data_IF_732925205852
#
_entry.id   IF_732925205852
#
_cell.length_a   1.000
_cell.length_b   1.000
_cell.length_c   1.000
_cell.angle_alpha   90.00
_cell.angle_beta   90.00
_cell.angle_gamma   90.00
#
_symmetry.space_group_name_H-M   'P 1'
#
loop_
_entity.id
_entity.type
_entity.pdbx_description
1 polymer ?
#
# COMPACT_ATOMS: atom_id res chain seq x y z
N UNK A 1 -12.47 -3.28 0.88
CA UNK A 1 -11.93 -2.65 -0.35
C UNK A 1 -10.39 -3.83 -0.67
N UNK A 2 -9.76 -4.19 0.09
CA UNK A 2 -8.07 -4.91 -0.17
C UNK A 2 -8.84 -5.88 -0.96
N UNK A 3 -9.89 -6.53 -0.33
CA UNK A 3 -9.79 -8.37 -0.99
C UNK A 3 -10.62 -8.66 -1.45
N UNK A 4 -11.75 -7.35 -2.30
CA UNK A 4 -12.07 -7.05 -3.22
C UNK A 4 -11.44 -7.11 -4.60
N UNK A 5 -10.39 -5.96 -4.34
CA UNK A 5 -9.07 -5.75 -5.01
C UNK A 5 -8.24 -7.65 -5.53
N UNK A 6 -8.29 -8.32 -4.55
CA UNK A 6 -7.64 -9.27 -4.77
C UNK A 6 -8.53 -10.38 -5.47
N UNK A 7 -9.84 -9.97 -5.45
CA UNK A 7 -10.98 -11.21 -6.38
C UNK A 7 -11.27 -10.46 -7.92
N UNK A 8 -10.76 -9.13 -7.91
CA UNK A 8 -11.08 -8.07 -8.64
C UNK A 8 -9.68 -7.80 -9.30
N UNK A 9 -9.41 -8.54 -9.98
CA UNK A 9 -7.61 -7.68 -10.76
C UNK A 9 -7.56 -6.33 -11.97
N UNK A 10 -9.12 -6.23 -12.15
CA UNK A 10 -9.17 -5.63 -13.17
C UNK A 10 -9.44 -3.83 -12.48
N UNK A 11 -9.83 -4.33 -11.50
CA UNK A 11 -9.98 -2.66 -10.97
C UNK A 11 -8.75 -2.35 -10.06
N UNK A 12 -7.24 -2.88 -10.22
CA UNK A 12 -6.47 -2.66 -9.47
C UNK A 12 -5.71 -1.55 -10.43
N UNK A 13 -6.32 -1.27 -11.29
CA UNK A 13 -5.46 0.35 -11.98
C UNK A 13 -6.18 1.48 -11.47
N UNK A 14 -7.63 0.98 -10.59
CA UNK A 14 -7.68 2.51 -9.98
C UNK A 14 -7.11 3.06 -8.30
N UNK A 15 -5.95 1.87 -8.10
CA UNK A 15 -5.36 2.39 -7.01
C UNK A 15 -4.50 3.18 -7.16
N UNK A 16 -3.93 3.18 -8.74
CA UNK A 16 -2.83 4.32 -9.36
C UNK A 16 -3.26 5.13 -10.09
N UNK A 17 -4.53 4.75 -10.84
CA UNK A 17 -5.37 6.15 -11.71
C UNK A 17 -6.18 7.30 -10.59
N UNK A 18 -6.71 6.67 -10.10
CA UNK A 18 -7.89 7.17 -9.03
C UNK A 18 -8.34 6.36 -7.94
N UNK A 19 -7.78 6.66 -6.71
CA UNK A 19 -7.96 5.65 -5.71
C UNK A 19 -9.09 6.24 -5.01
N UNK A 20 -9.56 7.61 -4.97
CA UNK A 20 -10.75 8.10 -4.56
C UNK A 20 -12.27 7.24 -4.88
N UNK A 21 -12.24 6.89 -5.80
CA UNK A 21 -13.38 6.12 -6.45
C UNK A 21 -13.46 4.63 -5.58
N UNK A 22 -12.17 4.21 -5.44
CA UNK A 22 -12.55 2.87 -4.35
C UNK A 22 -12.34 3.56 -3.23
N UNK A 23 -12.00 4.49 -2.62
CA UNK A 23 -12.66 4.88 -0.96
C UNK A 23 -13.67 5.53 -0.71
N UNK A 24 -14.42 6.14 -1.68
CA UNK A 24 -15.82 6.02 -1.79
C UNK A 24 -16.89 5.15 -1.73
N UNK A 25 -16.52 4.17 -3.00
CA UNK A 25 -17.12 2.96 -2.53
C UNK A 25 -16.99 2.43 -1.99
N UNK A 26 -15.93 1.93 -1.05
CA UNK A 26 -16.04 1.29 0.38
C UNK A 26 -16.17 1.48 1.47
N UNK A 27 -16.44 3.18 1.51
CA UNK A 27 -16.85 4.10 2.75
C UNK A 27 -15.49 3.87 3.95
N UNK A 28 -14.27 4.29 2.83
CA UNK A 28 -13.03 4.80 3.69
C UNK A 28 -13.59 5.94 4.28
N UNK A 29 -12.69 5.74 5.70
CA UNK A 29 -12.77 7.26 7.00
C UNK A 29 -11.79 7.80 5.87
N UNK A 30 -12.22 9.45 5.95
CA UNK A 30 -11.04 10.43 5.69
C UNK A 30 -9.37 10.38 6.46
N UNK A 31 -9.41 9.88 7.56
CA UNK A 31 -8.30 9.78 8.22
C UNK A 31 -7.55 8.70 7.38
N UNK A 32 -8.49 7.25 7.56
CA UNK A 32 -7.96 6.26 6.90
C UNK A 32 -7.31 6.53 5.15
N UNK A 33 -7.82 7.53 4.50
CA UNK A 33 -7.44 7.51 2.85
C UNK A 33 -6.57 8.49 3.61
N UNK A 34 -6.24 9.40 3.85
CA UNK A 34 -4.60 9.87 3.86
C UNK A 34 -3.46 8.75 4.28
N UNK A 35 -3.95 7.98 5.14
CA UNK A 35 -2.82 6.97 5.54
C UNK A 35 -2.32 6.08 4.22
N UNK A 36 -3.52 6.13 3.47
CA UNK A 36 -3.62 4.77 2.22
C UNK A 36 -2.17 5.74 0.74
N UNK A 37 -3.27 6.65 1.10
CA UNK A 37 -1.82 7.22 0.19
C UNK A 37 -0.50 7.76 0.17
N UNK A 38 -0.27 7.86 1.47
CA UNK A 38 0.84 8.67 2.01
C UNK A 38 1.48 8.11 2.72
N UNK A 39 1.19 7.07 4.01
CA UNK A 39 1.40 6.22 5.30
C UNK A 39 2.19 5.50 4.75
N UNK A 40 3.88 5.15 5.85
CA UNK A 40 4.69 4.36 5.35
C UNK A 40 3.75 3.06 5.60
N UNK A 41 4.75 1.74 5.49
CA UNK A 41 4.53 0.47 5.74
C UNK A 41 4.20 0.31 7.17
N UNK A 42 5.08 1.31 7.91
CA UNK A 42 5.01 0.54 9.62
C UNK A 42 3.44 1.16 10.33
N UNK A 43 3.21 2.70 9.15
CA UNK A 43 2.39 2.78 9.81
C UNK A 43 1.00 2.85 9.56
N UNK A 44 0.97 2.10 8.25
CA UNK A 44 0.05 1.15 7.60
C UNK A 44 -0.70 -0.18 8.49
N UNK A 45 0.61 -1.01 9.22
CA UNK A 45 0.53 -1.92 9.64
C UNK A 45 -0.20 -1.50 11.51
N UNK A 46 0.07 -0.37 11.51
CA UNK A 46 -0.12 -0.16 12.89
C UNK A 46 -1.44 0.47 12.86
N UNK A 47 -2.29 0.51 11.65
CA UNK A 47 -4.09 1.24 11.83
C UNK A 47 -4.66 -0.21 11.57
N UNK A 48 -4.21 -1.72 11.85
CA UNK A 48 -4.89 -2.54 12.44
C UNK A 48 -4.96 -3.19 10.73
N UNK A 49 -4.30 -2.85 9.76
CA UNK A 49 -4.59 -3.74 8.37
C UNK A 49 -3.69 -4.72 8.24
N UNK A 50 -4.33 -5.88 8.27
CA UNK A 50 -3.73 -7.50 8.19
C UNK A 50 -2.17 -7.02 7.21
N UNK A 51 -1.35 -7.70 7.47
CA UNK A 51 0.29 -7.82 7.29
C UNK A 51 0.40 -7.51 5.51
N UNK A 52 -0.22 -9.02 5.16
CA UNK A 52 -0.32 -9.58 3.59
C UNK A 52 -1.22 -8.62 3.00
N UNK A 53 -2.14 -7.53 3.56
CA UNK A 53 -3.03 -6.87 2.72
C UNK A 53 -2.64 -5.22 2.54
N UNK A 54 -1.28 -4.64 3.67
CA UNK A 54 -0.58 -3.87 3.70
C UNK A 54 0.66 -4.03 2.14
N UNK A 55 0.98 -5.07 2.27
CA UNK A 55 1.92 -5.40 1.39
C UNK A 55 1.92 -5.55 0.14
N UNK A 56 0.41 -5.88 -0.62
CA UNK A 56 -0.59 -6.20 -1.44
C UNK A 56 -0.52 -4.46 -2.37
N UNK A 57 -1.31 -3.98 -1.39
CA UNK A 57 -1.73 -2.00 -1.11
C UNK A 57 -0.56 -1.34 -1.90
N UNK A 58 0.62 -1.61 -0.91
CA UNK A 58 1.81 -1.21 -1.79
C UNK A 58 2.68 -1.19 -2.66
N UNK A 59 2.33 -2.57 -3.37
CA UNK A 59 2.80 -3.29 -4.59
C UNK A 59 2.24 -2.66 -5.61
N UNK A 60 0.54 -2.52 -5.23
CA UNK A 60 -0.41 -2.12 -6.29
C UNK A 60 -0.53 -0.51 -6.49
N UNK A 61 0.15 0.60 -5.55
CA UNK A 61 -0.20 1.97 -5.28
C UNK A 61 1.20 1.79 -5.58
N UNK A 62 2.22 0.96 -6.18
CA UNK A 62 4.06 1.51 -6.80
C UNK A 62 4.51 1.75 -5.59
N UNK A 63 4.16 1.78 -4.31
CA UNK A 63 5.16 2.04 -3.36
C UNK A 63 5.96 0.99 -2.59
N UNK A 64 7.37 1.05 -2.07
CA UNK A 64 8.44 0.19 -1.60
C UNK A 64 7.93 -0.58 -1.01
N UNK A 65 8.07 -1.69 -0.80
CA UNK A 65 7.62 -2.97 0.71
C UNK A 65 8.74 -2.90 1.48
N UNK A 66 10.01 -2.31 0.85
CA UNK A 66 11.05 -2.36 1.58
C UNK A 66 11.58 -1.18 1.68
N UNK A 67 12.51 -0.90 2.64
CA UNK A 67 13.68 0.12 2.62
C UNK A 67 14.42 0.29 2.03
N UNK A 68 14.92 1.09 0.79
CA UNK A 68 15.79 0.95 -0.19
C UNK A 68 17.13 0.86 0.51
N UNK A 69 17.77 -0.42 0.52
CA UNK A 69 19.55 -0.49 0.99
C UNK A 69 20.30 -0.09 0.26
N UNK A 70 21.15 0.89 0.25
CA UNK A 70 22.10 1.51 -0.99
C UNK A 70 22.88 0.09 -0.52
N UNK A 71 23.43 -0.09 -1.86
CA UNK A 71 24.45 -1.53 -2.51
C UNK A 71 25.60 -1.13 -1.59
N UNK A 72 26.02 -0.19 -1.11
CA UNK A 72 27.17 -0.14 -0.11
C UNK A 72 27.45 -0.29 0.67
N UNK A 73 26.11 -1.14 1.38
CA UNK A 73 26.15 -1.99 2.69
C UNK A 73 26.56 -3.40 2.14
N UNK A 74 26.35 -3.85 1.01
CA UNK A 74 26.83 -5.39 0.24
C UNK A 74 28.24 -5.69 0.29
N UNK A 75 28.95 -4.06 0.00
CA UNK A 75 30.20 -4.22 -0.39
C UNK A 75 31.64 -4.08 1.02
N UNK A 76 30.36 -3.38 2.01
CA UNK A 76 31.49 -3.04 2.77
C UNK A 76 32.08 -4.18 4.05
N UNK A 77 32.30 -5.58 3.43
CA UNK A 77 32.43 -6.30 4.16
C UNK A 77 33.62 -7.36 2.75
N UNK A 78 34.37 -6.68 2.50
CA UNK A 78 35.94 -7.34 1.87
C UNK A 78 37.15 -6.61 2.31
#
# INVERSE_FOLDING_TARGET
MIEHLVRNPADRALVKEDPDILFDRFGVEPATRELLRGGSRDELSNSGIHGNYVIKWLIWSGRPTMKFFPMSHFFDRR
#
